data_IF_784688200624
#
_entry.id   IF_784688200624
#
_cell.length_a   1.000
_cell.length_b   1.000
_cell.length_c   1.000
_cell.angle_alpha   90.00
_cell.angle_beta   90.00
_cell.angle_gamma   90.00
#
_symmetry.space_group_name_H-M   'P 1'
#
loop_
_entity.id
_entity.type
_entity.pdbx_description
1 polymer ?
#
# COMPACT_ATOMS: atom_id res chain seq x y z
N UNK A 1 -40.01 10.91 -8.10
CA UNK A 1 -41.35 11.48 -7.86
C UNK A 1 -42.17 10.75 -7.16
N UNK A 2 -42.96 11.46 -6.60
CA UNK A 2 -43.99 10.75 -5.61
C UNK A 2 -45.32 10.73 -6.03
N UNK A 3 -45.63 9.83 -6.43
CA UNK A 3 -46.92 10.24 -7.56
C UNK A 3 -48.26 10.27 -6.95
N UNK A 4 -48.12 10.86 -5.76
CA UNK A 4 -49.34 11.51 -4.91
C UNK A 4 -50.71 11.87 -5.46
N UNK A 5 -50.35 12.69 -6.73
CA UNK A 5 -51.64 13.55 -7.19
C UNK A 5 -52.58 12.47 -8.09
N UNK A 6 -51.54 11.54 -9.00
CA UNK A 6 -52.39 10.76 -9.55
C UNK A 6 -52.88 9.34 -8.94
N UNK A 7 -52.11 9.13 -7.97
CA UNK A 7 -53.13 8.38 -6.95
C UNK A 7 -54.37 8.68 -6.58
N UNK A 8 -54.57 9.81 -5.70
CA UNK A 8 -55.54 10.80 -5.66
C UNK A 8 -56.57 10.98 -6.63
N UNK A 9 -56.33 11.13 -7.67
CA UNK A 9 -57.08 11.59 -8.95
C UNK A 9 -58.06 10.61 -9.50
N UNK A 10 -56.92 9.13 -9.45
CA UNK A 10 -57.57 7.86 -9.82
C UNK A 10 -58.18 7.05 -9.22
N UNK A 11 -57.99 7.92 -8.07
CA UNK A 11 -59.37 7.26 -7.13
C UNK A 11 -60.24 8.17 -6.23
N UNK A 12 -60.26 9.01 -6.41
CA UNK A 12 -61.07 10.13 -5.89
C UNK A 12 -62.54 10.77 -7.15
N UNK A 13 -61.62 10.87 -8.51
CA UNK A 13 -62.23 11.44 -9.33
C UNK A 13 -62.84 10.26 -10.56
N UNK A 14 -61.81 9.39 -10.74
CA UNK A 14 -61.99 8.05 -11.87
C UNK A 14 -62.29 7.20 -11.33
N UNK A 15 -62.64 6.93 -9.62
CA UNK A 15 -63.17 5.72 -9.07
C UNK A 15 -62.67 4.10 -9.21
N UNK A 16 -61.22 4.14 -9.16
CA UNK A 16 -60.76 2.99 -9.88
C UNK A 16 -59.82 2.83 -8.35
N UNK A 17 -59.81 0.91 -8.78
CA UNK A 17 -59.83 0.40 -7.56
C UNK A 17 -58.42 0.48 -7.25
N UNK A 18 -57.91 0.38 -5.55
CA UNK A 18 -56.63 0.21 -5.66
C UNK A 18 -55.30 -0.91 -6.48
N UNK A 19 -56.21 -1.86 -6.12
CA UNK A 19 -55.60 -2.69 -6.93
C UNK A 19 -55.27 -2.53 -8.95
N UNK A 20 -56.38 -1.56 -9.31
CA UNK A 20 -56.10 -0.71 -10.57
C UNK A 20 -54.96 0.05 -11.08
N UNK A 21 -55.34 1.07 -9.39
CA UNK A 21 -53.59 2.24 -9.61
C UNK A 21 -52.73 1.57 -9.31
N UNK A 22 -52.17 0.42 -8.40
CA UNK A 22 -51.08 0.21 -8.46
C UNK A 22 -50.60 -0.43 -9.48
N UNK A 23 -51.01 -1.05 -10.61
CA UNK A 23 -51.21 -1.61 -12.02
C UNK A 23 -50.85 -0.58 -13.03
N UNK A 24 -51.96 0.34 -12.79
CA UNK A 24 -51.34 1.75 -13.75
C UNK A 24 -50.24 2.32 -12.93
N UNK A 25 -49.96 2.56 -11.72
CA UNK A 25 -49.00 3.83 -11.59
C UNK A 25 -47.51 2.68 -10.82
N UNK A 26 -47.63 1.55 -11.08
CA UNK A 26 -46.18 0.71 -10.61
C UNK A 26 -46.23 1.37 -9.20
N UNK A 27 -47.21 1.14 -8.02
CA UNK A 27 -47.09 1.68 -6.76
C UNK A 27 -47.68 0.79 -5.94
N UNK A 28 -47.02 0.47 -4.73
CA UNK A 28 -47.79 -0.73 -3.81
C UNK A 28 -49.19 -0.49 -3.59
N UNK A 29 -50.49 -1.39 -3.44
CA UNK A 29 -51.36 -0.92 -3.21
C UNK A 29 -51.38 -0.91 -1.98
N UNK A 30 -50.78 -0.77 -0.88
CA UNK A 30 -50.90 -0.68 0.65
C UNK A 30 -50.54 0.63 0.58
N UNK A 31 -49.71 1.76 -0.02
CA UNK A 31 -48.80 3.05 -0.41
C UNK A 31 -50.21 3.59 -0.48
N UNK A 32 -50.43 3.43 -2.11
CA UNK A 32 -51.93 3.88 -2.64
C UNK A 32 -53.31 4.02 -1.35
N UNK A 33 -53.17 2.94 -1.07
CA UNK A 33 -54.44 3.14 0.71
C UNK A 33 -53.88 3.96 1.57
N UNK A 34 -52.73 3.78 2.08
CA UNK A 34 -52.30 4.49 3.05
C UNK A 34 -52.09 6.25 2.20
N UNK A 35 -52.15 7.12 1.28
CA UNK A 35 -52.05 8.24 0.67
C UNK A 35 -53.87 8.64 0.81
N UNK A 36 -54.54 7.58 0.31
CA UNK A 36 -56.14 8.23 0.39
C UNK A 36 -56.56 7.98 1.81
N UNK A 37 -56.45 7.24 2.50
CA UNK A 37 -56.55 7.09 4.32
C UNK A 37 -56.02 8.76 4.59
N UNK A 38 -54.94 9.42 4.49
CA UNK A 38 -54.72 10.46 5.03
C UNK A 38 -54.90 11.20 4.50
N UNK A 39 -55.46 11.69 2.66
CA UNK A 39 -56.01 12.40 2.66
C UNK A 39 -57.13 12.54 3.03
N UNK A 40 -58.37 11.60 3.07
CA UNK A 40 -59.74 11.36 3.70
C UNK A 40 -59.30 12.54 5.30
N UNK A 41 -58.82 12.11 6.03
CA UNK A 41 -58.52 13.14 6.98
C UNK A 41 -57.76 14.45 7.06
N UNK A 42 -57.51 14.89 5.86
CA UNK A 42 -57.49 16.17 5.45
C UNK A 42 -58.97 16.94 4.94
N UNK A 43 -59.43 17.77 5.52
CA UNK A 43 -61.10 18.33 5.24
C UNK A 43 -61.19 19.45 3.76
N UNK A 44 -60.02 18.75 3.48
CA UNK A 44 -59.68 19.31 1.76
C UNK A 44 -61.08 18.57 0.43
N UNK A 45 -61.22 19.63 -0.33
CA UNK A 45 -62.05 19.22 -1.50
C UNK A 45 -61.00 18.69 -2.09
N UNK A 46 -61.31 17.61 -3.11
CA UNK A 46 -60.13 17.10 -4.21
C UNK A 46 -59.62 17.86 -4.90
N UNK A 47 -60.52 18.82 -5.69
CA UNK A 47 -60.20 19.68 -6.80
C UNK A 47 -59.09 20.44 -6.31
N UNK A 48 -59.54 20.97 -5.13
CA UNK A 48 -58.50 22.29 -4.65
C UNK A 48 -57.63 21.67 -3.75
N UNK A 49 -57.20 20.14 -3.49
CA UNK A 49 -56.10 19.78 -3.18
C UNK A 49 -55.03 19.18 -3.78
N UNK A 50 -55.67 18.52 -5.15
CA UNK A 50 -54.77 18.59 -6.21
C UNK A 50 -54.10 20.20 -7.04
N UNK A 51 -54.82 21.57 -6.90
CA UNK A 51 -54.24 22.38 -7.45
C UNK A 51 -52.63 22.81 -6.23
N UNK A 52 -52.76 22.47 -5.08
CA UNK A 52 -51.60 22.70 -4.46
C UNK A 52 -50.10 22.09 -5.23
N UNK A 53 -49.03 22.57 -4.02
CA UNK A 53 -47.54 22.20 -4.91
C UNK A 53 -47.29 20.81 -4.27
N UNK A 54 -46.53 19.82 -5.05
CA UNK A 54 -46.39 18.55 -4.56
C UNK A 54 -45.43 18.77 -2.97
N UNK A 55 -45.05 19.50 -2.81
CA UNK A 55 -44.11 19.59 -1.62
C UNK A 55 -45.67 20.24 -0.09
N UNK A 56 -46.11 20.80 -0.64
CA UNK A 56 -47.46 21.39 0.20
C UNK A 56 -48.43 19.96 0.56
N UNK A 57 -48.48 19.40 -0.91
CA UNK A 57 -49.39 18.10 -0.37
C UNK A 57 -48.51 17.18 0.37
N UNK A 58 -47.24 17.08 0.40
CA UNK A 58 -46.57 16.14 0.92
C UNK A 58 -46.53 16.60 2.56
N UNK A 59 -46.30 18.00 2.81
CA UNK A 59 -46.74 18.39 4.31
C UNK A 59 -47.68 18.14 4.71
N UNK A 60 -48.64 18.51 4.36
CA UNK A 60 -50.27 17.87 4.72
C UNK A 60 -50.70 16.43 4.91
N UNK A 61 -49.76 15.64 4.03
CA UNK A 61 -50.09 13.91 4.74
C UNK A 61 -49.78 13.50 5.54
N UNK A 62 -48.31 13.99 5.60
CA UNK A 62 -47.02 13.21 6.12
C UNK A 62 -46.43 14.83 7.10
N UNK A 63 -47.24 15.35 8.15
CA UNK A 63 -46.65 16.32 9.04
C UNK A 63 -45.58 15.84 10.05
N UNK A 64 -45.68 14.43 10.29
CA UNK A 64 -45.23 13.50 10.89
C UNK A 64 -43.73 13.55 10.66
N UNK A 65 -43.38 13.50 9.01
CA UNK A 65 -42.17 13.23 8.18
C UNK A 65 -41.51 14.81 7.75
N UNK A 66 -42.27 15.71 8.59
CA UNK A 66 -41.84 17.26 8.21
C UNK A 66 -41.63 18.07 9.34
N UNK A 67 -41.68 17.37 10.42
CA UNK A 67 -40.95 17.78 11.38
C UNK A 67 -39.10 17.73 11.23
N UNK A 68 -38.30 19.10 11.41
CA UNK A 68 -37.01 18.92 11.75
C UNK A 68 -36.79 17.88 12.62
N UNK A 69 -36.12 16.80 12.07
CA UNK A 69 -35.65 15.86 12.98
C UNK A 69 -34.40 16.53 13.88
N UNK A 70 -35.09 17.56 15.80
CA UNK A 70 -33.89 17.63 15.95
C UNK A 70 -32.78 16.36 16.30
N UNK A 71 -31.92 16.78 15.59
CA UNK A 71 -30.35 16.04 15.65
C UNK A 71 -30.01 16.47 16.68
N UNK A 72 -29.96 16.26 18.02
CA UNK A 72 -29.40 16.21 19.39
C UNK A 72 -27.59 16.54 18.58
N UNK A 73 -27.63 17.95 18.18
CA UNK A 73 -25.83 18.27 17.64
C UNK A 73 -25.37 17.72 18.99
N UNK A 74 -24.84 16.95 18.79
CA UNK A 74 -23.35 15.95 19.68
C UNK A 74 -22.48 17.18 19.97
N UNK A 75 -21.16 17.44 20.97
CA UNK A 75 -20.40 18.16 20.59
C UNK A 75 -19.07 17.65 20.05
N UNK A 76 -18.64 17.83 18.97
CA UNK A 76 -17.65 17.91 18.16
C UNK A 76 -16.33 17.13 19.03
N UNK A 77 -15.17 16.71 18.77
CA UNK A 77 -13.92 16.21 20.14
C UNK A 77 -13.60 17.26 19.07
N UNK A 78 -12.70 18.46 19.94
CA UNK A 78 -11.21 19.14 20.16
C UNK A 78 -10.20 18.39 19.35
N UNK A 79 -9.94 18.41 18.09
CA UNK A 79 -9.43 17.21 17.38
C UNK A 79 -8.13 17.65 17.41
N UNK A 80 -7.59 19.51 17.89
CA UNK A 80 -6.48 19.73 17.86
C UNK A 80 -5.69 19.38 19.33
N UNK A 81 -6.64 19.99 20.13
CA UNK A 81 -6.37 18.88 21.71
C UNK A 81 -5.96 17.27 21.50
N UNK A 82 -6.64 16.46 21.12
CA UNK A 82 -6.42 15.01 20.89
C UNK A 82 -5.18 15.15 20.26
N UNK A 83 -4.40 15.79 18.96
CA UNK A 83 -3.81 15.65 18.39
C UNK A 83 -2.22 16.31 19.27
N UNK A 84 -2.69 16.94 20.28
CA UNK A 84 -0.85 17.20 20.84
C UNK A 84 -1.10 16.25 22.38
N UNK A 85 -2.22 15.96 22.82
CA UNK A 85 -1.97 14.45 24.04
C UNK A 85 -1.65 13.59 23.44
N UNK A 86 -2.36 12.77 22.46
CA UNK A 86 -1.53 11.36 21.81
C UNK A 86 -0.59 11.63 21.50
N UNK A 87 0.52 12.62 21.42
CA UNK A 87 2.09 12.67 21.38
C UNK A 87 2.53 12.51 22.87
N UNK A 88 2.00 12.34 23.63
CA UNK A 88 2.28 12.37 24.80
C UNK A 88 2.76 10.87 25.26
N UNK A 89 3.73 10.58 25.78
CA UNK A 89 4.03 9.08 26.77
C UNK A 89 3.11 8.52 27.18
N UNK A 90 2.45 7.97 27.12
CA UNK A 90 0.93 7.07 27.88
C UNK A 90 0.20 6.98 27.94
N UNK A 91 -0.44 8.24 26.71
CA UNK A 91 -1.96 8.89 26.62
C UNK A 91 -2.16 7.74 25.73
N UNK A 92 -3.87 6.86 25.36
CA UNK A 92 -4.38 6.10 24.92
C UNK A 92 -5.49 7.24 24.24
N UNK A 93 -6.23 6.42 23.04
CA UNK A 93 -7.56 7.32 22.33
C UNK A 93 -8.62 7.16 23.23
N UNK A 94 -8.25 5.62 24.41
CA UNK A 94 -9.44 5.41 25.56
C UNK A 94 -9.43 6.49 26.25
N UNK A 95 -8.24 6.69 27.33
CA UNK A 95 -8.32 7.83 27.90
C UNK A 95 -9.02 9.19 27.32
N UNK A 96 -8.32 9.57 25.92
CA UNK A 96 -8.28 10.77 26.03
C UNK A 96 -10.43 11.32 25.19
N UNK A 97 -11.06 9.60 24.95
CA UNK A 97 -12.30 9.32 24.59
C UNK A 97 -13.19 9.22 25.99
N UNK A 98 -12.49 9.00 27.42
CA UNK A 98 -13.53 8.45 28.53
C UNK A 98 -13.17 10.24 29.46
N UNK A 99 -12.62 10.98 28.79
CA UNK A 99 -11.89 12.65 29.01
C UNK A 99 -13.46 13.15 28.23
N UNK A 100 -13.54 13.06 27.52
CA UNK A 100 -14.34 13.55 26.32
C UNK A 100 -15.78 12.95 26.90
N UNK A 101 -16.07 11.85 27.49
CA UNK A 101 -17.36 11.97 28.13
C UNK A 101 -17.54 11.98 29.49
N UNK A 102 -17.01 12.37 30.34
CA UNK A 102 -16.63 12.87 31.22
C UNK A 102 -17.33 14.68 31.28
N UNK A 103 -16.91 14.93 30.05
CA UNK A 103 -17.38 16.16 29.83
C UNK A 103 -18.73 16.36 29.31
N UNK A 104 -19.07 15.20 28.29
CA UNK A 104 -20.23 15.37 27.32
C UNK A 104 -20.38 13.66 27.16
N UNK A 105 -21.82 13.92 28.47
CA UNK A 105 -21.81 12.05 28.40
C UNK A 105 -22.55 11.67 27.47
N UNK A 106 -23.92 12.76 26.86
CA UNK A 106 -24.42 12.05 25.28
C UNK A 106 -23.34 12.38 24.23
N UNK A 107 -22.27 12.75 24.29
CA UNK A 107 -21.16 12.60 22.78
C UNK A 107 -21.02 11.28 22.06
N UNK A 108 -20.48 11.35 21.28
CA UNK A 108 -19.51 10.75 20.06
C UNK A 108 -19.41 9.76 20.91
N UNK A 109 -19.72 8.09 20.63
CA UNK A 109 -19.26 6.93 20.89
C UNK A 109 -17.40 6.89 19.88
N UNK A 110 -16.59 6.26 20.80
CA UNK A 110 -15.16 6.00 20.85
C UNK A 110 -14.98 5.89 19.51
N UNK A 111 -15.69 5.43 18.21
CA UNK A 111 -15.27 4.60 17.29
C UNK A 111 -15.46 6.52 16.46
N UNK A 112 -16.16 7.20 16.50
CA UNK A 112 -16.80 7.71 15.72
C UNK A 112 -15.81 9.61 16.33
N UNK A 113 -15.56 9.50 17.70
CA UNK A 113 -14.43 10.31 18.00
C UNK A 113 -13.15 10.06 17.53
N UNK A 114 -12.59 8.98 17.39
CA UNK A 114 -11.45 8.48 16.53
C UNK A 114 -11.37 9.16 15.08
N UNK A 115 -12.84 8.50 14.35
CA UNK A 115 -12.99 9.19 13.07
C UNK A 115 -12.76 10.51 12.97
N UNK A 116 -13.38 11.15 13.86
CA UNK A 116 -13.08 12.84 14.12
C UNK A 116 -11.36 13.07 13.81
N UNK A 117 -10.67 12.49 14.65
CA UNK A 117 -9.47 12.74 14.34
C UNK A 117 -8.69 12.01 13.63
N UNK A 118 -9.24 11.03 13.43
CA UNK A 118 -8.21 10.52 11.34
C UNK A 118 -8.32 11.51 10.52
N UNK A 119 -9.59 12.01 10.01
CA UNK A 119 -10.18 13.21 8.97
C UNK A 119 -9.33 14.05 9.28
N UNK A 120 -8.55 14.78 10.74
CA UNK A 120 -8.32 15.66 11.23
C UNK A 120 -6.47 15.88 10.84
N UNK A 121 -5.87 14.50 10.68
CA UNK A 121 -4.66 14.26 10.67
C UNK A 121 -4.67 13.41 9.55
N UNK A 122 -5.18 13.43 8.58
CA UNK A 122 -5.43 13.20 7.12
C UNK A 122 -5.51 14.82 6.50
N UNK A 123 -5.55 15.52 6.89
CA UNK A 123 -5.81 17.11 6.50
C UNK A 123 -3.95 17.90 6.82
N UNK A 124 -4.22 16.80 7.86
CA UNK A 124 -2.69 17.86 8.51
C UNK A 124 -1.38 17.56 7.75
N UNK A 125 -1.58 15.76 7.51
CA UNK A 125 -0.17 15.47 6.77
C UNK A 125 -0.90 14.64 5.55
N UNK A 126 -0.93 16.08 4.37
CA UNK A 126 -1.26 15.30 2.72
C UNK A 126 0.28 14.47 2.95
N UNK A 127 -0.71 13.25 1.97
CA UNK A 127 0.40 12.54 1.61
C UNK A 127 0.95 13.11 -0.10
N UNK A 128 1.98 13.94 -0.52
CA UNK A 128 2.19 13.92 -1.85
C UNK A 128 2.45 12.85 -2.24
N UNK A 129 1.51 12.85 -3.23
CA UNK A 129 2.20 11.71 -4.48
C UNK A 129 3.26 11.81 -5.13
N UNK A 130 4.29 11.06 -4.87
CA UNK A 130 5.59 11.36 -5.29
C UNK A 130 5.35 10.25 -7.33
N UNK A 131 6.15 11.20 -7.90
CA UNK A 131 5.79 10.90 -9.39
C UNK A 131 7.14 10.57 -9.51
N UNK A 132 7.06 9.61 -9.90
CA UNK A 132 8.26 9.10 -10.66
C UNK A 132 8.77 8.82 -11.81
N UNK A 133 9.93 8.87 -12.26
CA UNK A 133 10.41 9.13 -13.65
C UNK A 133 10.67 7.57 -13.99
N UNK A 134 10.46 7.13 -15.62
CA UNK A 134 10.23 6.29 -16.39
C UNK A 134 11.67 5.79 -16.37
N UNK A 135 12.13 4.50 -15.59
CA UNK A 135 13.77 4.00 -15.79
C UNK A 135 14.88 5.29 -14.78
N UNK A 136 14.33 6.20 -14.07
CA UNK A 136 15.35 6.51 -13.42
C UNK A 136 15.91 5.70 -11.62
N UNK A 137 14.37 5.12 -11.06
CA UNK A 137 14.76 5.10 -9.68
C UNK A 137 14.61 3.73 -9.13
N UNK A 138 15.75 2.61 -9.14
CA UNK A 138 14.99 1.54 -8.20
C UNK A 138 15.46 1.41 -6.75
N UNK A 139 14.21 0.60 -6.03
CA UNK A 139 14.65 0.76 -4.37
C UNK A 139 14.76 -0.44 -4.06
N UNK A 140 15.56 -0.93 -3.20
CA UNK A 140 16.04 -2.43 -2.99
C UNK A 140 16.32 -2.47 -1.11
N UNK A 141 15.97 -3.56 -0.82
CA UNK A 141 15.50 -3.95 1.15
C UNK A 141 15.61 -5.70 0.76
N UNK A 142 15.88 -6.00 2.23
CA UNK A 142 15.73 -7.17 2.30
C UNK A 142 14.56 -7.11 3.44
N UNK A 143 13.80 -8.48 2.95
CA UNK A 143 12.61 -8.12 3.80
C UNK A 143 12.88 -9.02 5.27
N UNK A 144 11.79 -8.46 6.54
CA UNK A 144 12.50 -8.68 7.65
C UNK A 144 12.05 -10.04 8.23
N UNK A 145 11.14 -10.36 6.84
CA UNK A 145 10.80 -12.01 7.38
C UNK A 145 11.95 -13.21 6.40
N UNK A 146 12.30 -13.82 6.81
CA UNK A 146 12.87 -14.81 6.20
C UNK A 146 12.38 -16.16 6.09
N UNK A 147 13.16 -17.38 5.14
CA UNK A 147 12.41 -18.50 5.10
C UNK A 147 13.21 -19.58 5.43
N UNK A 148 12.70 -20.21 6.74
CA UNK A 148 14.00 -21.37 7.26
C UNK A 148 14.33 -22.49 6.05
N UNK A 149 15.42 -22.85 5.96
CA UNK A 149 16.13 -23.75 5.08
C UNK A 149 16.75 -25.17 6.62
N UNK A 150 16.36 -25.91 5.73
CA UNK A 150 16.42 -27.28 7.23
C UNK A 150 17.80 -27.98 6.42
N UNK A 151 19.06 -27.69 6.92
CA UNK A 151 20.14 -28.57 6.62
C UNK A 151 19.82 -30.46 6.63
N UNK A 152 20.06 -31.01 5.41
CA UNK A 152 19.82 -32.37 5.58
C UNK A 152 20.81 -33.35 6.23
N UNK A 153 21.59 -33.16 6.43
CA UNK A 153 23.16 -33.48 7.53
C UNK A 153 22.87 -33.23 8.69
N UNK A 154 22.69 -32.10 9.07
CA UNK A 154 22.56 -32.01 10.39
C UNK A 154 21.62 -31.79 11.10
N UNK A 155 20.12 -31.04 10.45
CA UNK A 155 18.80 -31.07 11.00
C UNK A 155 18.98 -29.64 11.56
N UNK A 156 19.69 -28.87 11.06
CA UNK A 156 20.04 -27.44 11.69
C UNK A 156 19.16 -26.67 10.74
N UNK A 157 18.70 -25.41 11.59
CA UNK A 157 17.71 -24.62 10.67
C UNK A 157 18.04 -23.11 10.52
N UNK A 158 19.21 -23.28 9.33
CA UNK A 158 19.35 -21.80 8.45
C UNK A 158 18.19 -21.33 7.98
N UNK A 159 18.18 -19.67 7.94
CA UNK A 159 16.82 -18.37 7.75
C UNK A 159 17.35 -18.14 6.32
N UNK A 160 17.28 -18.25 5.14
CA UNK A 160 17.27 -17.66 3.84
C UNK A 160 16.78 -16.32 4.24
N UNK A 161 17.58 -15.02 3.42
CA UNK A 161 17.58 -13.71 3.43
C UNK A 161 16.50 -13.38 2.50
N UNK A 162 15.53 -12.63 1.65
CA UNK A 162 15.11 -12.29 1.38
C UNK A 162 14.94 -10.55 0.31
N UNK A 163 15.81 -10.57 -0.47
CA UNK A 163 16.43 -9.72 -1.36
C UNK A 163 15.10 -9.03 -2.60
N UNK A 164 14.56 -8.16 -1.94
CA UNK A 164 13.31 -7.47 -2.94
C UNK A 164 14.10 -5.99 -3.79
N UNK A 165 13.97 -6.15 -5.03
CA UNK A 165 13.86 -4.86 -5.55
C UNK A 165 12.85 -4.31 -6.34
N UNK A 166 12.18 -3.47 -6.58
CA UNK A 166 11.03 -2.50 -6.73
C UNK A 166 11.47 -1.09 -8.29
N UNK A 167 11.29 -1.02 -9.14
CA UNK A 167 11.31 -0.10 -10.12
C UNK A 167 9.90 0.65 -9.67
N UNK A 168 10.72 2.14 -9.85
CA UNK A 168 9.92 3.48 -9.69
C UNK A 168 8.49 3.43 -9.92
N UNK A 169 8.19 3.52 -11.19
CA UNK A 169 7.02 4.08 -12.15
C UNK A 169 6.60 2.97 -11.92
N UNK A 170 6.62 2.14 -12.46
CA UNK A 170 5.77 0.60 -12.87
C UNK A 170 5.57 -0.06 -11.41
N UNK A 171 6.47 -0.16 -10.17
CA UNK A 171 6.47 -1.40 -9.44
C UNK A 171 7.05 -2.68 -9.78
N UNK A 172 7.07 -2.51 -10.89
CA UNK A 172 7.30 -4.01 -11.25
C UNK A 172 8.98 -4.66 -10.42
N UNK A 173 8.34 -5.60 -9.62
CA UNK A 173 9.34 -6.50 -8.57
C UNK A 173 9.90 -7.11 -8.57
N UNK A 174 11.28 -7.43 -7.95
CA UNK A 174 12.22 -8.97 -8.67
C UNK A 174 12.03 -8.73 -7.06
N UNK A 175 12.55 -10.58 -6.86
CA UNK A 175 12.29 -11.04 -5.73
C UNK A 175 13.95 -12.37 -5.98
N UNK A 176 14.61 -12.35 -4.65
CA UNK A 176 15.81 -13.33 -5.15
C UNK A 176 16.11 -13.36 -3.12
N UNK A 177 15.95 -15.05 -2.79
CA UNK A 177 16.73 -15.72 -1.74
C UNK A 177 17.90 -15.86 -2.10
N UNK A 178 18.76 -15.59 -0.74
CA UNK A 178 19.91 -15.54 -0.21
C UNK A 178 20.33 -16.81 1.03
N UNK A 179 21.81 -16.71 1.01
CA UNK A 179 22.16 -17.46 2.00
C UNK A 179 22.11 -16.36 3.26
N UNK A 180 22.55 -15.30 2.93
CA UNK A 180 23.02 -14.23 3.56
C UNK A 180 22.92 -12.62 3.11
N UNK A 181 22.99 -11.69 4.58
CA UNK A 181 23.03 -10.44 3.88
C UNK A 181 24.32 -9.50 3.81
N UNK A 182 25.25 -10.88 3.32
CA UNK A 182 26.05 -9.73 2.95
C UNK A 182 26.87 -9.76 1.84
N UNK A 183 28.04 -8.43 1.76
CA UNK A 183 27.91 -7.63 0.31
C UNK A 183 28.03 -8.75 -0.96
N UNK A 184 28.75 -9.76 -0.91
CA UNK A 184 28.81 -10.93 -2.28
C UNK A 184 27.08 -11.14 -2.42
N UNK A 185 26.26 -11.38 -1.50
CA UNK A 185 24.92 -11.93 -1.96
C UNK A 185 23.97 -10.84 -1.87
N UNK A 186 24.51 -9.63 -1.61
CA UNK A 186 23.57 -8.16 -1.66
C UNK A 186 23.84 -7.71 -3.73
N UNK A 187 25.26 -8.04 -4.03
CA UNK A 187 25.66 -7.66 -5.01
C UNK A 187 25.19 -9.11 -6.31
N UNK A 188 25.62 -10.09 -5.82
CA UNK A 188 24.60 -11.11 -6.78
C UNK A 188 23.14 -10.69 -7.06
N UNK A 189 22.61 -9.88 -5.89
CA UNK A 189 20.99 -10.32 -5.95
C UNK A 189 20.75 -8.85 -6.91
N UNK A 190 21.75 -7.77 -6.92
CA UNK A 190 21.29 -6.85 -7.45
C UNK A 190 21.71 -7.16 -9.36
N UNK A 191 22.62 -7.88 -9.63
CA UNK A 191 23.05 -8.56 -10.73
C UNK A 191 22.29 -9.18 -11.82
N UNK A 192 21.50 -10.34 -10.72
CA UNK A 192 20.33 -11.20 -10.83
C UNK A 192 19.18 -10.12 -11.65
N UNK A 193 18.72 -9.02 -10.41
CA UNK A 193 17.31 -8.22 -10.41
C UNK A 193 18.26 -7.12 -11.93
N UNK A 194 18.94 -6.96 -12.43
CA UNK A 194 19.52 -6.31 -13.88
C UNK A 194 19.23 -7.21 -14.82
N UNK A 195 19.61 -8.63 -14.58
CA UNK A 195 19.01 -9.44 -15.77
C UNK A 195 17.53 -9.79 -16.07
N UNK A 196 16.89 -9.96 -14.56
CA UNK A 196 15.42 -9.97 -14.82
C UNK A 196 14.97 -8.36 -15.04
N UNK A 197 15.52 -7.60 -14.85
CA UNK A 197 14.47 -6.19 -15.47
C UNK A 197 14.87 -5.97 -17.46
N UNK A 198 15.74 -6.81 -17.79
CA UNK A 198 16.45 -6.38 -18.61
C UNK A 198 17.21 -5.10 -19.55
N UNK A 199 17.41 -4.75 -18.02
CA UNK A 199 18.25 -3.53 -18.01
C UNK A 199 18.52 -2.69 -16.73
N UNK A 200 19.62 -2.08 -16.72
CA UNK A 200 19.93 -0.66 -15.58
C UNK A 200 19.11 0.56 -15.23
N UNK A 201 18.41 0.49 -14.50
CA UNK A 201 18.30 1.97 -14.09
C UNK A 201 19.06 2.84 -13.15
N UNK A 202 18.63 4.06 -13.29
CA UNK A 202 20.14 4.99 -13.59
C UNK A 202 19.74 5.40 -11.90
N UNK A 203 19.23 5.06 -10.99
CA UNK A 203 19.64 5.40 -9.52
C UNK A 203 19.23 4.59 -8.77
N UNK A 204 19.31 4.10 -7.92
CA UNK A 204 19.57 2.96 -6.76
C UNK A 204 19.47 3.33 -5.56
N UNK A 205 18.28 3.00 -5.23
CA UNK A 205 18.09 3.59 -3.78
C UNK A 205 17.78 2.38 -2.65
N UNK A 206 19.12 2.03 -2.37
CA UNK A 206 19.43 1.54 -0.99
C UNK A 206 18.49 2.05 0.75
N UNK A 207 18.10 0.58 1.12
CA UNK A 207 17.92 1.15 2.01
C UNK A 207 19.28 0.80 3.54
N UNK A 208 19.32 1.77 4.80
CA UNK A 208 20.71 1.89 5.25
C UNK A 208 21.28 0.46 5.69
N UNK A 209 21.42 -0.39 4.22
CA UNK A 209 22.40 -1.58 4.85
C UNK A 209 23.84 -1.49 4.87
N UNK A 210 24.35 -2.15 6.03
CA UNK A 210 25.62 -2.20 6.27
C UNK A 210 26.06 -2.90 4.82
N UNK A 211 25.62 -3.84 4.01
CA UNK A 211 26.36 -4.25 2.94
C UNK A 211 26.94 -3.29 1.77
N UNK A 212 26.07 -2.15 1.56
CA UNK A 212 26.22 -1.03 0.90
C UNK A 212 27.32 0.26 1.18
N UNK A 213 26.61 0.23 2.71
CA UNK A 213 27.64 1.64 2.98
C UNK A 213 28.06 1.35 4.04
N UNK A 214 29.33 1.74 4.24
CA UNK A 214 30.38 1.76 5.78
C UNK A 214 29.95 3.13 6.75
N UNK A 215 29.57 3.92 6.22
CA UNK A 215 29.22 5.05 7.25
C UNK A 215 28.82 5.87 6.28
N UNK A 216 27.84 6.95 7.20
CA UNK A 216 26.89 8.03 6.73
C UNK A 216 27.02 8.66 8.00
N UNK A 217 27.69 9.90 7.77
CA UNK A 217 28.33 10.96 8.72
C UNK A 217 28.09 12.11 7.94
N UNK A 218 28.05 13.43 8.82
CA UNK A 218 27.82 14.81 8.53
C UNK A 218 29.67 15.05 7.63
N UNK A 219 30.50 14.14 6.86
CA UNK A 219 31.64 14.52 6.47
C UNK A 219 31.21 13.75 4.82
N UNK A 220 29.92 13.04 4.59
CA UNK A 220 29.59 12.17 3.25
C UNK A 220 29.69 10.33 3.45
N UNK A 221 28.98 9.72 2.63
CA UNK A 221 28.53 8.44 2.40
C UNK A 221 30.21 7.72 2.56
N UNK A 222 30.29 6.59 3.07
CA UNK A 222 31.20 5.79 2.38
C UNK A 222 30.98 4.83 1.74
N UNK A 223 30.37 4.15 0.83
CA UNK A 223 30.26 3.13 0.39
C UNK A 223 31.12 1.74 0.44
N UNK A 224 30.66 0.59 0.29
CA UNK A 224 31.43 -0.39 0.51
C UNK A 224 32.35 -0.58 -0.89
N UNK A 225 33.45 -0.55 -1.03
CA UNK A 225 34.19 -0.38 -2.11
C UNK A 225 33.87 -1.37 -3.16
N UNK A 226 33.36 -2.75 -3.27
CA UNK A 226 32.98 -3.67 -4.24
C UNK A 226 31.24 -3.13 -4.79
N UNK A 227 30.41 -2.47 -3.99
CA UNK A 227 29.05 -2.00 -4.23
C UNK A 227 29.54 -0.76 -5.30
N UNK A 228 30.77 -0.26 -4.57
CA UNK A 228 30.51 1.53 -5.55
C UNK A 228 31.61 0.62 -6.77
N UNK A 229 32.11 -0.47 -6.94
CA UNK A 229 32.68 -1.02 -8.36
C UNK A 229 31.77 -1.48 -9.16
N UNK A 230 30.56 -2.32 -8.28
CA UNK A 230 29.12 -2.73 -8.89
C UNK A 230 28.92 -1.48 -9.95
N UNK A 231 28.63 -0.20 -9.29
CA UNK A 231 28.09 1.16 -9.58
C UNK A 231 29.06 1.41 -10.70
N UNK A 232 29.68 0.95 -10.42
CA UNK A 232 30.59 2.09 -12.05
C UNK A 232 30.45 0.82 -13.27
N UNK A 233 30.41 -0.91 -12.78
CA UNK A 233 30.54 -1.26 -13.99
C UNK A 233 29.53 -1.03 -14.60
N UNK A 234 28.37 -0.96 -13.94
CA UNK A 234 27.01 -1.45 -14.66
C UNK A 234 25.94 1.03 -14.84
N UNK A 235 26.99 1.43 -14.66
CA UNK A 235 26.59 2.99 -14.70
C UNK A 235 25.50 3.76 -14.50
N UNK A 236 25.41 3.60 -13.12
CA UNK A 236 24.52 3.83 -11.98
C UNK A 236 24.72 4.54 -10.97
N UNK A 237 24.00 5.53 -10.46
CA UNK A 237 24.30 6.21 -9.23
C UNK A 237 23.51 5.84 -7.67
N UNK A 238 24.21 5.41 -6.55
CA UNK A 238 23.59 5.31 -5.82
C UNK A 238 23.21 6.36 -5.10
N UNK A 239 21.64 6.64 -4.45
CA UNK A 239 21.04 7.21 -3.74
C UNK A 239 20.33 6.67 -2.78
N UNK A 240 21.30 6.94 -1.16
CA UNK A 240 20.43 5.52 -0.36
C UNK A 240 19.40 7.09 0.26
N UNK A 241 18.58 5.73 0.72
CA UNK A 241 17.02 6.41 1.38
C UNK A 241 17.75 7.47 3.17
N UNK A 242 17.10 8.51 3.09
CA UNK A 242 16.89 9.88 3.85
C UNK A 242 16.86 8.92 5.16
N UNK A 243 17.68 9.23 5.98
CA UNK A 243 17.57 8.66 7.40
C UNK A 243 16.13 9.61 8.09
N UNK A 244 15.54 8.99 8.62
CA UNK A 244 14.15 9.89 9.31
C UNK A 244 12.96 10.31 8.39
N UNK A 245 12.97 10.15 7.25
CA UNK A 245 12.38 10.57 5.94
C UNK A 245 11.66 9.05 5.58
N UNK A 246 10.47 8.65 6.13
CA UNK A 246 9.92 7.50 5.68
C UNK A 246 9.15 7.70 4.50
N UNK A 247 8.84 9.04 3.96
CA UNK A 247 8.57 8.69 2.48
C UNK A 247 9.47 8.08 1.58
N UNK A 248 10.76 8.39 1.78
CA UNK A 248 11.88 8.01 0.71
C UNK A 248 11.88 6.45 0.43
N UNK A 249 10.84 5.95 1.56
CA UNK A 249 11.34 4.59 1.64
C UNK A 249 9.71 3.75 1.04
N UNK A 250 8.56 4.65 1.13
CA UNK A 250 7.33 3.93 0.92
C UNK A 250 7.32 3.47 -0.25
N UNK A 251 8.09 3.17 -1.42
CA UNK A 251 8.18 2.71 -2.62
C UNK A 251 8.61 0.91 -2.07
N UNK A 252 9.56 0.91 -1.42
CA UNK A 252 10.47 -0.32 -1.06
C UNK A 252 10.11 -1.21 -0.01
N UNK A 253 8.95 -0.12 0.64
CA UNK A 253 8.02 -0.96 1.99
C UNK A 253 6.60 -1.52 1.52
N UNK A 254 6.59 -0.55 0.30
CA UNK A 254 5.08 -1.17 -0.39
C UNK A 254 5.27 -2.43 -0.89
N UNK A 255 6.32 -2.30 -1.58
CA UNK A 255 7.08 -3.72 -2.20
C UNK A 255 7.63 -4.72 -1.51
N UNK A 256 8.07 -5.03 -0.52
CA UNK A 256 8.43 -5.68 0.65
C UNK A 256 7.41 -6.51 1.17
N UNK A 257 6.15 -5.08 1.53
CA UNK A 257 4.54 -5.99 2.42
C UNK A 257 4.00 -6.55 1.36
N UNK A 258 4.57 -6.38 0.22
CA UNK A 258 3.39 -7.01 -1.01
C UNK A 258 3.78 -8.24 -0.92
N UNK A 259 5.28 -8.53 -1.01
CA UNK A 259 6.29 -10.02 -1.28
C UNK A 259 5.72 -10.51 -0.18
N UNK A 260 5.87 -9.56 1.18
CA UNK A 260 5.77 -11.16 2.58
C UNK A 260 3.86 -11.64 2.31
N UNK A 261 3.26 -10.95 1.76
CA UNK A 261 1.50 -11.06 2.05
C UNK A 261 1.62 -11.93 0.98
N UNK A 262 1.92 -11.98 -0.31
CA UNK A 262 2.04 -12.79 -1.79
C UNK A 262 2.61 -13.64 -2.10
N UNK A 263 3.90 -13.72 -1.51
CA UNK A 263 5.08 -14.81 -1.62
C UNK A 263 4.97 -15.39 -0.64
N UNK A 264 5.94 -15.00 0.42
CA UNK A 264 6.21 -15.29 1.29
C UNK A 264 5.43 -15.84 2.36
N UNK A 265 3.92 -15.35 2.79
CA UNK A 265 2.80 -16.17 3.32
C UNK A 265 2.41 -17.45 2.65
N UNK A 266 2.68 -17.53 1.30
CA UNK A 266 2.54 -19.11 0.62
C UNK A 266 3.57 -20.10 1.42
N UNK A 267 4.78 -19.46 1.78
CA UNK A 267 5.75 -20.65 2.48
C UNK A 267 5.78 -21.02 3.33
N UNK A 268 4.50 -20.49 4.33
CA UNK A 268 4.40 -20.88 5.77
C UNK A 268 4.68 -21.95 5.74
N UNK A 269 3.93 -23.16 5.39
CA UNK A 269 3.46 -24.91 5.38
C UNK A 269 4.77 -25.33 4.91
N UNK A 270 6.01 -24.86 3.87
CA UNK A 270 6.43 -24.98 2.98
C UNK A 270 7.67 -25.92 3.70
N UNK A 271 8.58 -27.38 3.72
CA UNK A 271 10.20 -26.67 3.82
C UNK A 271 11.07 -26.88 2.77
N UNK A 272 11.93 -26.13 2.68
CA UNK A 272 12.94 -26.02 1.91
C UNK A 272 14.24 -26.49 2.33
N UNK A 273 14.64 -27.29 1.77
CA UNK A 273 16.15 -27.71 2.00
C UNK A 273 17.88 -26.74 1.15
N UNK A 274 17.24 -25.67 0.45
CA UNK A 274 18.34 -24.88 -0.16
C UNK A 274 17.36 -23.83 -0.57
N UNK A 275 18.45 -22.35 -0.41
CA UNK A 275 18.41 -21.31 -1.39
C UNK A 275 17.49 -21.48 -2.79
N UNK A 276 18.25 -22.20 -3.74
CA UNK A 276 17.58 -22.69 -5.53
C UNK A 276 15.96 -23.05 -5.03
N UNK A 277 15.66 -24.21 -4.47
CA UNK A 277 14.52 -24.62 -4.39
C UNK A 277 13.47 -22.93 -3.51
N UNK A 278 13.88 -22.18 -3.06
CA UNK A 278 13.08 -20.89 -2.38
C UNK A 278 12.64 -20.49 -3.58
N UNK A 279 14.19 -19.99 -4.17
CA UNK A 279 14.19 -19.34 -5.69
C UNK A 279 12.81 -19.93 -6.93
N UNK A 280 13.04 -20.98 -6.90
CA UNK A 280 12.33 -21.72 -7.59
C UNK A 280 10.82 -21.67 -7.60
N UNK A 281 10.67 -21.80 -6.38
CA UNK A 281 9.46 -21.72 -5.61
C UNK A 281 8.45 -19.94 -5.50
N UNK A 282 9.80 -19.02 -5.67
CA UNK A 282 9.35 -17.80 -5.24
C UNK A 282 9.04 -17.03 -7.27
N UNK A 283 9.45 -17.91 -8.30
CA UNK A 283 9.30 -17.73 -9.85
C UNK A 283 8.23 -17.59 -10.29
N UNK A 284 6.69 -18.74 -10.02
CA UNK A 284 6.15 -18.78 -10.81
C UNK A 284 4.81 -17.88 -9.85
N UNK A 285 5.35 -17.33 -8.25
CA UNK A 285 4.38 -16.51 -7.53
C UNK A 285 4.86 -15.50 -7.96
N UNK A 286 5.74 -14.78 -8.10
CA UNK A 286 6.60 -13.61 -8.91
C UNK A 286 5.63 -13.27 -10.34
N UNK A 287 5.48 -13.69 -10.88
CA UNK A 287 4.74 -13.99 -12.24
C UNK A 287 3.53 -13.32 -11.88
N UNK A 288 2.93 -14.37 -11.32
CA UNK A 288 1.24 -13.91 -10.83
C UNK A 288 1.06 -12.30 -9.98
N UNK A 289 2.05 -12.26 -9.04
CA UNK A 289 2.30 -10.88 -8.41
C UNK A 289 2.30 -10.00 -9.25
N UNK A 290 3.70 -9.90 -10.32
CA UNK A 290 3.94 -8.93 -11.08
C UNK A 290 2.44 -8.82 -12.58
N UNK A 291 1.97 -9.51 -12.61
CA UNK A 291 0.65 -9.84 -13.37
C UNK A 291 -0.77 -9.68 -13.40
N UNK A 292 -0.72 -9.49 -11.69
CA UNK A 292 -2.06 -8.64 -11.22
C UNK A 292 -2.35 -7.51 -11.32
N UNK A 293 -4.15 -7.66 -11.86
CA UNK A 293 -4.31 -6.01 -11.90
C UNK A 293 -4.20 -5.23 -10.99
N UNK A 294 -3.89 -3.93 -11.07
CA UNK A 294 -4.30 -2.98 -9.90
C UNK A 294 -5.52 -2.40 -10.20
N UNK A 295 -6.66 -2.47 -9.27
CA UNK A 295 -7.50 -2.12 -9.62
C UNK A 295 -7.96 -0.21 -10.11
N UNK A 296 -7.10 0.42 -9.02
CA UNK A 296 -6.88 2.06 -9.16
C UNK A 296 -6.38 2.25 -11.02
N UNK A 297 -5.44 1.76 -11.05
CA UNK A 297 -4.66 1.66 -12.83
C UNK A 297 -5.63 0.91 -13.71
N UNK A 298 -5.91 0.07 -13.70
CA UNK A 298 -6.47 -0.74 -15.14
C UNK A 298 -6.20 -1.77 -15.56
N UNK A 299 -4.32 -1.29 -15.16
CA UNK A 299 -3.48 -2.46 -15.37
C UNK A 299 -2.31 -3.17 -14.66
N UNK A 300 -1.42 -4.32 -15.01
CA UNK A 300 -0.46 -4.91 -13.97
C UNK A 300 0.77 -4.42 -14.01
N UNK A 301 1.50 -4.67 -13.08
CA UNK A 301 2.92 -3.89 -13.33
C UNK A 301 3.64 -4.36 -14.10
N UNK A 302 3.54 -5.60 -15.25
CA UNK A 302 4.09 -5.96 -16.29
C UNK A 302 3.74 -5.13 -17.43
N UNK A 303 2.50 -4.74 -17.27
CA UNK A 303 2.32 -4.03 -18.31
C UNK A 303 2.63 -2.48 -18.50
N UNK A 304 2.48 -2.23 -16.77
CA UNK A 304 3.43 -0.75 -16.52
C UNK A 304 4.61 -0.73 -17.25
N UNK A 305 5.49 -2.16 -16.71
CA UNK A 305 6.60 -1.71 -17.23
C UNK A 305 6.68 -1.86 -18.57
N UNK A 306 6.41 -3.27 -19.14
CA UNK A 306 6.61 -2.96 -20.90
C UNK A 306 6.51 -1.69 -21.65
N UNK A 307 5.08 -1.29 -21.20
CA UNK A 307 4.82 -0.21 -22.02
C UNK A 307 5.46 1.25 -21.66
N UNK A 308 6.21 1.45 -20.29
CA UNK A 308 6.42 3.06 -19.96
C UNK A 308 8.02 3.02 -19.14
N UNK A 309 8.17 1.90 -18.58
CA UNK A 309 9.74 1.86 -18.00
C UNK A 309 10.85 0.82 -18.57
N UNK A 310 10.96 -0.28 -19.22
CA UNK A 310 11.82 -1.03 -20.25
C UNK A 310 12.65 0.24 -21.05
N UNK A 311 12.05 0.26 -21.67
CA UNK A 311 12.63 1.59 -23.06
C UNK A 311 13.65 2.25 -22.22
N UNK A 312 13.63 2.79 -21.25
CA UNK A 312 14.16 3.97 -20.43
C UNK A 312 15.44 3.24 -19.51
N UNK A 313 15.38 2.06 -19.39
CA UNK A 313 16.78 1.30 -18.53
C UNK A 313 17.94 1.70 -19.30
N UNK A 314 19.20 1.81 -19.03
CA UNK A 314 20.61 1.45 -19.60
C UNK A 314 20.77 0.26 -20.29
N UNK A 315 21.15 0.26 -21.19
CA UNK A 315 21.44 -1.36 -21.74
C UNK A 315 22.47 -2.09 -21.07
N UNK A 316 22.45 -3.20 -20.51
CA UNK A 316 23.35 -4.31 -19.67
C UNK A 316 24.65 -4.38 -20.60
N UNK A 317 25.67 -4.01 -20.09
CA UNK A 317 26.97 -4.15 -20.14
C UNK A 317 27.42 -6.15 -20.75
N UNK A 318 28.02 -5.90 -21.72
CA UNK A 318 28.62 -6.89 -22.44
C UNK A 318 28.68 -8.45 -21.48
N UNK A 319 30.05 -7.67 -20.16
CA UNK A 319 30.17 -8.54 -19.33
C UNK A 319 29.60 -8.63 -18.13
N UNK A 320 28.87 -9.32 -17.27
CA UNK A 320 28.20 -10.02 -16.44
C UNK A 320 29.54 -9.20 -15.34
N UNK A 321 28.97 -8.92 -14.16
CA UNK A 321 30.14 -8.17 -12.65
C UNK A 321 30.35 -9.71 -12.25
N UNK A 322 31.29 -9.66 -12.37
CA UNK A 322 31.88 -11.18 -10.79
C UNK A 322 32.16 -10.57 -9.72
N UNK A 323 31.64 -10.92 -8.84
CA UNK A 323 31.89 -10.27 -7.50
C UNK A 323 33.46 -10.67 -7.13
N UNK A 324 34.58 -9.70 -6.36
CA UNK A 324 36.10 -10.21 -6.29
C UNK A 324 36.38 -9.50 -4.74
N UNK A 325 36.87 -10.87 -3.89
CA UNK A 325 36.82 -10.00 -2.72
C UNK A 325 39.02 -9.69 -2.79
N UNK A 326 39.50 -8.37 -2.52
CA UNK A 326 40.67 -7.96 -2.95
C UNK A 326 41.41 -7.98 -1.39
N UNK A 327 41.85 -8.48 -0.90
CA UNK A 327 43.08 -9.12 -0.08
C UNK A 327 44.30 -8.20 -0.85
N UNK A 328 44.76 -7.34 0.42
CA UNK A 328 46.28 -6.46 0.54
C UNK A 328 47.22 -7.93 1.41
N UNK A 329 47.99 -8.08 1.01
CA UNK A 329 48.63 -8.94 1.06
C UNK A 329 50.40 -8.35 1.15
N UNK A 330 51.25 -8.52 2.28
CA UNK A 330 52.60 -7.92 1.86
C UNK A 330 53.44 -9.23 1.34
N UNK A 331 54.50 -9.19 0.31
CA UNK A 331 55.04 -10.09 -0.15
C UNK A 331 56.23 -10.35 0.91
N UNK A 332 56.29 -11.75 1.25
CA UNK A 332 57.67 -12.23 1.89
C UNK A 332 58.74 -12.41 0.93
N UNK A 333 60.20 -12.23 1.66
CA UNK A 333 61.40 -12.59 0.91
C UNK A 333 61.65 -13.40 0.09
N UNK A 334 60.99 -14.28 -0.15
CA UNK A 334 60.73 -15.64 -1.06
C UNK A 334 59.69 -14.99 -2.33
N UNK A 335 59.38 -14.07 -2.45
CA UNK A 335 58.45 -13.98 -3.12
C UNK A 335 57.03 -14.38 -3.43
N UNK A 336 56.79 -14.90 -2.15
CA UNK A 336 55.10 -15.68 -2.17
C UNK A 336 54.69 -14.61 -1.55
N UNK A 337 53.22 -14.58 -1.52
CA UNK A 337 52.14 -13.87 -0.57
C UNK A 337 51.22 -15.19 -0.30
N UNK A 338 50.78 -15.14 1.26
CA UNK A 338 49.69 -16.22 1.69
C UNK A 338 48.26 -15.58 1.66
N UNK A 339 47.24 -16.42 1.12
CA UNK A 339 46.56 -16.41 1.13
C UNK A 339 45.22 -17.66 1.58
N UNK A 340 44.79 -17.38 2.89
CA UNK A 340 44.05 -18.60 3.13
C UNK A 340 44.94 -19.94 3.66
N UNK A 341 45.92 -19.37 3.70
CA UNK A 341 47.43 -20.71 4.07
C UNK A 341 47.44 -21.20 3.06
N UNK A 342 47.67 -20.75 1.78
CA UNK A 342 48.19 -21.05 0.49
C UNK A 342 49.21 -19.97 -0.10
N UNK A 343 50.18 -20.73 -0.69
CA UNK A 343 51.41 -19.49 -0.92
C UNK A 343 51.20 -19.16 -2.60
N UNK A 344 51.26 -18.41 -2.94
CA UNK A 344 51.00 -17.66 -4.32
C UNK A 344 52.41 -17.39 -5.08
N UNK A 345 53.41 -17.21 -5.44
CA UNK A 345 54.67 -16.72 -5.92
C UNK A 345 53.75 -15.71 -6.65
N UNK A 346 54.55 -14.40 -6.72
CA UNK A 346 54.35 -12.76 -7.28
C UNK A 346 55.76 -12.69 -8.02
N UNK A 347 55.64 -11.98 -9.45
CA UNK A 347 56.69 -11.19 -9.82
C UNK A 347 57.26 -10.00 -8.83
N UNK A 348 58.56 -10.04 -8.83
CA UNK A 348 59.34 -9.55 -8.12
C UNK A 348 59.99 -8.20 -8.84
#
# INVERSE_FOLDING_TARGET
MKKIKDVLRLRFITNISYRQISRALNTPSSTAADYCKRFEITNYKIDEFLTLDEDEIYQLLFPEKSLPKTYKTRPIPNVEYIHKEIAKKGVTFELLWQEYKEQYPDGYGCSQFKEYYYKYKKRLNPSMRQTYIPGEKMFVDYSGLTVPIVDLSTGEVIKAQIFVSVLGLSGYTYVHATASQKVEDFIKSHVKAFEFYEGVPKILVPDNLKSAIISNNKKGIVFNDNYAELSRHYNFAIEPARVRKPQDKAKAEQGVQGIQRWILAVFRNKTFFNVDEINEAISPLLDIYNNKIIKRIGKSRTDLFEENEKKFLEVLPANRFIYKELKIASVNIDYHVELNRSFYSVPF
#
